data_IF_813587186706
#
_entry.id   IF_813587186706
#
_cell.length_a   1.000
_cell.length_b   1.000
_cell.length_c   1.000
_cell.angle_alpha   90.00
_cell.angle_beta   90.00
_cell.angle_gamma   90.00
#
_symmetry.space_group_name_H-M   'P 1'
#
loop_
_entity.id
_entity.type
_entity.pdbx_description
1 polymer ?
#
# COMPACT_ATOMS: atom_id res chain seq x y z
N UNK A 1 -5.13 -1.11 9.31
CA UNK A 1 -3.68 -0.37 9.28
C UNK A 1 -3.60 0.52 8.72
N UNK A 2 -3.09 1.26 8.88
CA UNK A 2 -2.47 2.66 8.90
C UNK A 2 -0.86 2.92 8.66
N UNK A 3 -0.30 3.40 7.43
CA UNK A 3 0.73 4.16 7.43
C UNK A 3 0.68 5.31 7.25
N UNK A 4 1.82 6.51 7.98
CA UNK A 4 1.54 7.68 7.78
C UNK A 4 2.77 8.12 5.96
N UNK A 5 2.17 8.98 5.46
CA UNK A 5 2.32 9.73 4.17
C UNK A 5 3.16 10.94 4.53
N UNK A 6 4.40 11.02 4.53
CA UNK A 6 4.67 12.90 4.76
C UNK A 6 4.67 13.41 3.80
N UNK A 7 3.99 14.62 3.96
CA UNK A 7 3.64 15.58 3.00
C UNK A 7 4.09 16.77 2.37
N UNK A 8 5.48 16.45 2.84
CA UNK A 8 6.30 17.65 2.16
C UNK A 8 7.65 16.89 1.36
N UNK A 9 7.72 16.09 1.05
CA UNK A 9 8.81 15.37 0.57
C UNK A 9 8.96 14.79 -0.87
N UNK A 10 7.75 15.06 -1.30
CA UNK A 10 7.31 15.06 -2.36
C UNK A 10 6.97 13.70 -3.14
N UNK A 11 6.42 13.04 -4.42
CA UNK A 11 5.59 12.03 -4.41
C UNK A 11 6.64 11.23 -4.90
N UNK A 12 7.27 11.12 -5.22
CA UNK A 12 8.47 10.13 -5.60
C UNK A 12 8.40 9.47 -3.98
N UNK A 13 8.86 10.06 -3.16
CA UNK A 13 9.23 9.72 -1.48
C UNK A 13 8.08 8.34 -1.16
N UNK A 14 6.93 9.01 -1.88
CA UNK A 14 5.71 8.43 -1.18
C UNK A 14 5.16 7.34 -1.69
N UNK A 15 5.78 6.80 -3.38
CA UNK A 15 5.43 5.91 -3.80
C UNK A 15 6.53 5.34 -3.25
N UNK A 16 7.92 5.25 -3.27
CA UNK A 16 8.98 4.24 -2.59
C UNK A 16 8.74 4.13 -1.00
N UNK A 17 7.96 4.73 -0.20
CA UNK A 17 7.13 4.14 1.42
C UNK A 17 6.45 2.99 0.89
N UNK A 18 5.62 3.07 -0.56
CA UNK A 18 4.68 2.19 -0.67
C UNK A 18 5.44 0.78 -0.84
N UNK A 19 6.20 1.01 -1.65
CA UNK A 19 6.65 -0.25 -2.54
C UNK A 19 7.29 -0.83 -1.25
N UNK A 20 8.56 0.02 -0.58
CA UNK A 20 8.69 -0.71 0.81
C UNK A 20 7.63 -1.46 1.76
N UNK A 21 6.70 -0.80 1.92
CA UNK A 21 5.71 -1.33 3.05
C UNK A 21 5.06 -2.04 2.03
N UNK A 22 4.84 -2.83 0.96
CA UNK A 22 4.37 -4.03 -0.20
C UNK A 22 5.22 -4.89 0.13
N UNK A 23 6.42 -4.56 -0.20
CA UNK A 23 7.12 -5.62 -0.14
C UNK A 23 8.29 -6.25 0.96
N UNK A 24 7.46 -5.55 2.07
CA UNK A 24 8.27 -5.90 3.77
C UNK A 24 7.47 -6.42 4.60
N UNK A 25 6.21 -5.18 4.77
CA UNK A 25 5.90 -5.37 5.83
C UNK A 25 4.21 -6.06 5.60
N UNK A 26 3.38 -5.83 4.28
CA UNK A 26 2.46 -6.58 4.06
C UNK A 26 2.08 -8.06 3.07
N UNK A 27 3.24 -8.45 2.94
CA UNK A 27 3.14 -10.08 2.46
C UNK A 27 2.78 -10.94 4.12
N UNK A 28 3.39 -10.65 5.09
CA UNK A 28 2.78 -11.05 6.31
C UNK A 28 0.82 -10.84 6.74
N UNK A 29 0.76 -9.68 6.06
CA UNK A 29 -0.65 -9.34 6.58
C UNK A 29 -1.56 -10.09 5.51
N UNK A 30 -1.08 -10.47 4.11
CA UNK A 30 -2.33 -10.81 3.05
C UNK A 30 -2.18 -9.79 2.38
N UNK A 31 -1.98 -8.66 2.33
CA UNK A 31 -2.28 -7.30 1.30
C UNK A 31 -1.31 -7.39 0.41
N UNK A 32 -2.05 -6.82 -0.77
CA UNK A 32 -1.85 -7.26 -2.43
C UNK A 32 -2.11 -5.65 -2.88
N UNK A 33 -0.39 -5.02 -3.40
CA UNK A 33 -0.78 -3.90 -3.81
C UNK A 33 -1.95 -3.67 -5.01
N UNK A 34 -2.79 -2.68 -5.23
CA UNK A 34 -4.05 -2.45 -5.82
C UNK A 34 -3.56 -2.58 -7.76
N UNK A 35 -1.84 -2.48 -8.41
CA UNK A 35 -1.59 -2.55 -9.24
C UNK A 35 -1.70 -3.80 -10.25
N UNK A 36 -1.97 -4.75 -9.19
CA UNK A 36 -2.15 -6.20 -9.92
C UNK A 36 -4.06 -6.65 -10.31
N UNK A 37 -4.28 -5.32 -10.00
CA UNK A 37 -5.79 -5.49 -10.43
C UNK A 37 -6.26 -4.81 -9.13
N UNK A 38 -8.12 -4.23 -9.19
CA UNK A 38 -8.86 -3.88 -8.01
C UNK A 38 -8.63 -4.50 -7.13
N UNK A 39 -8.29 -3.90 -5.73
CA UNK A 39 -8.11 -5.12 -4.54
C UNK A 39 -9.53 -5.64 -4.59
N UNK A 40 -10.12 -7.08 -4.46
CA UNK A 40 -11.04 -7.51 -4.69
C UNK A 40 -11.94 -7.08 -2.79
N UNK A 41 -12.40 -6.02 -3.07
CA UNK A 41 -13.22 -5.33 -1.80
C UNK A 41 -14.06 -6.18 -1.91
N UNK A 42 -14.31 -6.73 -0.72
CA UNK A 42 -15.41 -7.75 -0.04
C UNK A 42 -17.05 -6.89 -0.34
N UNK A 43 -17.28 -6.70 -1.44
CA UNK A 43 -18.72 -6.71 -1.36
C UNK A 43 -19.50 -7.24 0.00
N UNK A 44 -19.84 -5.98 0.67
CA UNK A 44 -20.46 -6.11 2.15
C UNK A 44 -21.68 -6.02 1.42
N UNK A 45 -22.35 -7.33 1.17
CA UNK A 45 -24.02 -7.23 1.13
C UNK A 45 -24.81 -6.75 2.37
#
# INVERSE_FOLDING_TARGET
MLITIPTGVGVHVNVKILDNFANHASPALGWHPDSEGPAAGNLID
#
